data_IF_782926742591
#
_entry.id   IF_782926742591
#
_cell.length_a   1.000
_cell.length_b   1.000
_cell.length_c   1.000
_cell.angle_alpha   90.00
_cell.angle_beta   90.00
_cell.angle_gamma   90.00
#
_symmetry.space_group_name_H-M   'P 1'
#
loop_
_entity.id
_entity.type
_entity.pdbx_description
1 polymer ?
#
# COMPACT_ATOMS: atom_id res chain seq x y z
N UNK A 1 2.14 3.47 -14.35
CA UNK A 1 2.87 4.08 -13.66
C UNK A 1 4.26 3.55 -13.62
N UNK A 2 5.68 4.40 -13.31
CA UNK A 2 6.85 3.72 -13.13
C UNK A 2 6.69 2.54 -12.04
N UNK A 3 6.78 1.43 -12.31
CA UNK A 3 6.24 0.07 -11.36
C UNK A 3 7.22 0.12 -10.80
N UNK A 4 6.93 0.45 -8.95
CA UNK A 4 7.72 0.44 -7.81
C UNK A 4 7.47 -0.58 -7.29
N UNK A 5 8.24 -1.99 -7.00
CA UNK A 5 8.04 -2.87 -6.15
C UNK A 5 8.27 -3.06 -4.54
N UNK A 6 7.41 -3.40 -4.13
CA UNK A 6 7.26 -3.74 -2.64
C UNK A 6 7.76 -4.91 -2.36
N UNK A 7 9.19 -4.97 -1.68
CA UNK A 7 10.05 -6.23 -0.94
C UNK A 7 10.21 -6.13 0.42
N UNK A 8 9.06 -7.26 1.31
CA UNK A 8 9.09 -7.39 2.60
C UNK A 8 9.71 -8.50 3.38
N UNK A 9 10.32 -8.87 3.99
CA UNK A 9 10.57 -9.97 4.91
C UNK A 9 9.66 -10.53 5.81
N UNK A 10 9.30 -11.91 5.83
CA UNK A 10 8.76 -12.68 6.59
C UNK A 10 8.82 -13.68 6.75
N UNK A 11 8.13 -14.67 7.36
CA UNK A 11 7.97 -16.06 7.65
C UNK A 11 6.93 -16.58 6.43
N UNK A 12 7.37 -17.92 6.18
CA UNK A 12 6.35 -18.30 5.39
C UNK A 12 5.56 -18.77 6.72
N UNK A 13 4.62 -18.79 7.23
CA UNK A 13 3.36 -18.48 7.92
C UNK A 13 2.97 -17.45 7.67
N UNK A 14 3.78 -16.26 7.72
CA UNK A 14 2.80 -15.18 7.42
C UNK A 14 2.55 -14.77 6.31
N UNK A 15 3.19 -15.27 5.04
CA UNK A 15 2.97 -15.07 4.07
C UNK A 15 2.02 -16.25 3.26
N UNK A 16 1.93 -17.46 3.72
CA UNK A 16 0.79 -18.05 3.98
C UNK A 16 -0.72 -17.74 3.94
N UNK A 17 -0.77 -17.28 5.47
CA UNK A 17 -1.51 -16.52 5.92
C UNK A 17 -2.60 -15.49 4.96
N UNK A 18 -1.43 -14.34 4.41
CA UNK A 18 -1.41 -13.24 3.75
C UNK A 18 -2.31 -13.80 2.34
N UNK A 19 -1.47 -14.97 1.92
CA UNK A 19 -2.18 -15.76 0.58
C UNK A 19 -3.57 -15.83 0.58
N UNK A 20 -3.94 -16.83 1.70
CA UNK A 20 -5.04 -17.25 2.12
C UNK A 20 -6.01 -16.11 1.81
N UNK A 21 -5.88 -15.09 2.83
CA UNK A 21 -6.81 -13.77 3.33
C UNK A 21 -7.23 -13.73 1.75
N UNK A 22 -5.98 -13.51 0.63
CA UNK A 22 -6.54 -12.93 -0.67
C UNK A 22 -7.47 -13.22 -1.10
N UNK A 23 -7.05 -14.65 -1.39
CA UNK A 23 -7.96 -15.83 -1.98
C UNK A 23 -9.31 -15.88 -0.88
N UNK A 24 -9.85 -15.40 -0.25
CA UNK A 24 -10.89 -15.23 0.64
C UNK A 24 -11.77 -14.01 0.57
N UNK A 25 -11.13 -12.87 -0.30
CA UNK A 25 -11.60 -11.77 -0.53
C UNK A 25 -11.84 -11.85 -2.00
N UNK A 26 -11.50 -12.67 -2.66
CA UNK A 26 -11.73 -12.31 -3.98
C UNK A 26 -10.49 -11.41 -4.36
N UNK A 27 -9.28 -11.65 -4.02
CA UNK A 27 -8.29 -10.12 -4.52
C UNK A 27 -6.68 -10.31 -3.98
N UNK A 28 -6.11 -10.41 -5.47
CA UNK A 28 -4.78 -10.31 -5.37
C UNK A 28 -4.49 -9.85 -4.06
N UNK A 29 -2.98 -10.47 -3.59
CA UNK A 29 -1.77 -10.06 -2.88
C UNK A 29 -1.87 -8.32 -2.99
N UNK A 30 -1.70 -8.30 -4.16
CA UNK A 30 -1.07 -6.71 -4.78
C UNK A 30 -2.20 -5.80 -4.11
N UNK A 31 -3.39 -6.08 -4.09
CA UNK A 31 -4.94 -5.16 -4.18
C UNK A 31 -5.36 -5.25 -2.75
N UNK A 32 -4.53 -6.31 -2.09
CA UNK A 32 -5.08 -6.35 -0.77
C UNK A 32 -3.99 -5.45 0.36
N UNK A 33 -2.33 -5.66 -0.10
CA UNK A 33 -1.42 -4.29 0.48
C UNK A 33 -1.65 -2.81 -0.37
N UNK A 34 -2.40 -2.93 -1.43
CA UNK A 34 -3.02 -1.54 -1.75
C UNK A 34 -4.28 -1.27 -1.13
N UNK A 35 -4.81 -1.64 -0.96
CA UNK A 35 -6.34 -1.46 -0.11
C UNK A 35 -5.92 -1.09 1.74
N UNK A 36 -4.54 -1.53 2.34
CA UNK A 36 -4.28 -1.54 2.90
C UNK A 36 -3.58 -0.06 3.58
N UNK A 37 -2.56 0.10 2.37
CA UNK A 37 -1.76 1.36 2.36
C UNK A 37 -2.56 2.46 2.18
N UNK A 38 -3.63 2.00 1.29
CA UNK A 38 -4.83 3.40 1.64
C UNK A 38 -5.65 3.80 2.27
N UNK A 39 -5.77 3.04 3.87
CA UNK A 39 -5.93 3.06 4.73
C UNK A 39 -5.23 4.07 6.03
N UNK A 40 -3.69 4.08 5.49
CA UNK A 40 -3.09 4.46 6.62
C UNK A 40 -3.44 6.15 6.45
N UNK A 41 -3.64 6.48 7.95
CA UNK A 41 -3.45 8.23 8.10
C UNK A 41 -2.30 9.29 7.30
N UNK A 42 -2.65 9.64 6.60
CA UNK A 42 -1.10 10.33 6.50
C UNK A 42 -1.38 11.45 6.96
N UNK A 43 -0.20 12.15 7.67
CA UNK A 43 -0.20 13.31 8.34
C UNK A 43 -0.57 14.29 7.16
N UNK A 44 -1.55 14.99 7.55
CA UNK A 44 -1.60 16.51 6.23
C UNK A 44 -0.35 17.25 6.00
N UNK A 45 0.25 16.91 5.07
CA UNK A 45 1.47 17.40 4.51
C UNK A 45 1.06 18.96 4.14
N UNK A 46 1.26 19.83 5.12
CA UNK A 46 1.14 21.39 4.79
C UNK A 46 1.38 21.75 3.02
N UNK A 47 0.21 22.14 2.56
CA UNK A 47 0.87 21.98 1.17
C UNK A 47 1.54 23.44 0.99
N UNK A 48 2.33 23.86 0.90
CA UNK A 48 3.17 24.98 0.68
C UNK A 48 3.28 25.21 -0.63
N UNK A 49 1.88 25.42 -1.06
CA UNK A 49 1.93 26.06 -2.56
C UNK A 49 2.34 27.59 -2.02
N UNK A 50 3.75 27.68 -2.48
CA UNK A 50 3.91 28.97 -2.82
C UNK A 50 4.02 29.05 -4.38
N UNK A 51 2.74 29.65 -4.72
CA UNK A 51 2.58 30.03 -6.30
C UNK A 51 2.90 31.68 -5.77
N UNK A 52 4.32 31.53 -6.76
CA UNK A 52 4.99 33.13 -6.49
C UNK A 52 4.25 33.41 -7.88
N UNK A 53 3.21 34.62 -7.24
CA UNK A 53 2.55 35.53 -8.58
C UNK A 53 3.71 36.21 -9.07
N UNK A 54 4.22 36.54 -10.11
CA UNK A 54 5.15 37.57 -10.73
C UNK A 54 4.32 38.61 -11.15
#
# INVERSE_FOLDING_TARGET
MKDKRLNVRMSERRLNKLRLYAANKDKTVTQVVEDWVDRLPLPESSNSSSTSKL
#
